data_IF_647218280471
#
_entry.id   IF_647218280471
#
_cell.length_a   1.000
_cell.length_b   1.000
_cell.length_c   1.000
_cell.angle_alpha   90.00
_cell.angle_beta   90.00
_cell.angle_gamma   90.00
#
_symmetry.space_group_name_H-M   'P 1'
#
loop_
_entity.id
_entity.type
_entity.pdbx_description
1 polymer ?
#
# COMPACT_ATOMS: atom_id res chain seq x y z
N UNK A 1 1.20 -11.39 -15.16
CA UNK A 1 0.10 -10.63 -14.33
C UNK A 1 -0.03 -9.05 -15.10
N UNK A 2 0.37 -8.49 -15.01
CA UNK A 2 0.64 -7.03 -15.40
C UNK A 2 -0.18 -7.14 -16.55
N UNK A 3 0.78 -7.67 -17.74
CA UNK A 3 -0.10 -7.64 -19.36
C UNK A 3 -1.56 -7.70 -19.02
N UNK A 4 -1.88 -9.36 -18.55
CA UNK A 4 -2.73 -10.06 -18.50
C UNK A 4 -3.73 -8.82 -18.15
N UNK A 5 -3.67 -8.28 -17.19
CA UNK A 5 -4.66 -6.96 -16.28
C UNK A 5 -4.74 -5.97 -17.27
N UNK A 6 -3.51 -5.60 -18.23
CA UNK A 6 -3.54 -5.05 -18.89
C UNK A 6 -5.06 -4.54 -20.16
N UNK A 7 -4.28 -5.88 -20.95
CA UNK A 7 -5.65 -6.46 -21.51
C UNK A 7 -6.61 -6.78 -21.52
N UNK A 8 -7.26 -7.17 -19.78
CA UNK A 8 -8.64 -7.13 -19.73
C UNK A 8 -8.97 -6.35 -18.62
N UNK A 9 -9.15 -4.98 -18.95
CA UNK A 9 -9.70 -4.23 -17.92
C UNK A 9 -11.04 -4.19 -17.57
N UNK A 10 -11.29 -3.85 -16.70
CA UNK A 10 -12.66 -4.02 -15.80
C UNK A 10 -13.73 -2.43 -16.39
N UNK A 11 -14.84 -2.47 -16.57
CA UNK A 11 -15.80 -1.35 -16.85
C UNK A 11 -15.88 -0.66 -15.62
N UNK A 12 -14.61 0.40 -15.51
CA UNK A 12 -14.66 1.49 -14.80
C UNK A 12 -13.63 2.21 -15.19
N UNK A 13 -14.43 3.77 -14.41
CA UNK A 13 -12.82 4.70 -14.71
C UNK A 13 -11.95 3.83 -14.62
N UNK A 14 -10.72 4.73 -15.31
CA UNK A 14 -8.94 4.40 -15.07
C UNK A 14 -8.79 5.44 -14.14
N UNK A 15 -9.41 6.02 -13.67
CA UNK A 15 -9.34 6.89 -11.81
C UNK A 15 -9.84 6.34 -10.89
N UNK A 16 -10.45 5.14 -11.16
CA UNK A 16 -11.33 4.66 -9.85
C UNK A 16 -10.06 4.20 -9.15
N UNK A 17 -10.46 4.01 -7.35
CA UNK A 17 -9.43 4.01 -6.37
C UNK A 17 -8.76 1.69 -6.90
N UNK A 18 -10.11 0.85 -7.87
CA UNK A 18 -9.28 0.25 -7.83
C UNK A 18 -7.74 -0.16 -8.85
N UNK A 19 -8.13 1.17 -9.39
CA UNK A 19 -6.81 0.95 -10.82
C UNK A 19 -5.67 2.01 -9.86
N UNK A 20 -6.08 2.40 -8.83
CA UNK A 20 -5.40 3.43 -7.83
C UNK A 20 -4.05 2.41 -7.27
N UNK A 21 -4.72 1.16 -7.21
CA UNK A 21 -3.88 0.04 -6.41
C UNK A 21 -3.15 -0.75 -7.50
N UNK A 22 -3.68 -0.92 -8.46
CA UNK A 22 -3.34 -1.75 -9.45
C UNK A 22 -2.28 -0.49 -10.27
N UNK A 23 -2.24 0.34 -9.92
CA UNK A 23 -1.00 1.43 -10.49
C UNK A 23 0.12 1.59 -9.90
N UNK A 24 -0.10 1.60 -8.35
CA UNK A 24 0.63 1.06 -7.24
C UNK A 24 1.44 -0.04 -7.22
N UNK A 25 0.58 -0.98 -7.77
CA UNK A 25 1.73 -2.82 -7.84
C UNK A 25 2.40 -2.31 -9.60
N UNK A 26 2.13 -1.75 -10.39
CA UNK A 26 2.61 -1.43 -11.68
C UNK A 26 4.33 -0.64 -11.38
N UNK A 27 3.48 0.52 -10.31
CA UNK A 27 5.18 1.41 -9.75
C UNK A 27 6.04 0.26 -9.20
N UNK A 28 5.39 -0.05 -8.02
CA UNK A 28 6.36 -1.15 -7.21
C UNK A 28 7.31 -2.44 -8.30
N UNK A 29 6.06 -2.72 -9.02
CA UNK A 29 6.83 -3.52 -10.40
C UNK A 29 8.05 -2.80 -11.18
N UNK A 30 7.54 -1.92 -11.54
CA UNK A 30 8.70 -1.04 -12.46
C UNK A 30 9.84 -0.36 -12.26
N UNK A 31 9.96 -0.42 -10.13
CA UNK A 31 11.06 -0.03 -10.19
C UNK A 31 12.02 -0.87 -9.59
N UNK A 32 11.54 -2.47 -9.36
CA UNK A 32 12.25 -3.52 -9.12
C UNK A 32 12.34 -4.06 -10.69
N UNK A 33 11.54 -4.14 -11.77
CA UNK A 33 12.11 -4.37 -12.97
C UNK A 33 12.12 -3.03 -13.94
N UNK A 34 12.79 -2.60 -14.69
CA UNK A 34 12.90 -1.50 -15.10
C UNK A 34 12.69 -1.62 -16.61
N UNK A 35 13.38 -2.90 -16.90
CA UNK A 35 13.21 -3.14 -18.13
C UNK A 35 11.63 -3.69 -18.68
N UNK A 36 10.95 -3.87 -17.50
CA UNK A 36 9.51 -4.75 -17.83
C UNK A 36 8.78 -3.58 -18.15
N UNK A 37 7.29 -4.15 -18.41
CA UNK A 37 6.19 -3.17 -18.68
C UNK A 37 5.38 -2.44 -17.64
N UNK A 38 6.22 -2.71 -16.27
CA UNK A 38 4.99 -1.64 -15.32
C UNK A 38 5.21 -0.10 -15.90
N UNK A 39 6.13 0.31 -15.91
CA UNK A 39 6.15 2.17 -15.81
C UNK A 39 5.87 2.62 -17.47
N UNK A 40 6.31 1.66 -18.38
CA UNK A 40 5.68 1.81 -19.93
C UNK A 40 4.08 1.79 -19.66
N UNK A 41 3.94 0.73 -19.29
CA UNK A 41 1.86 0.76 -18.96
C UNK A 41 1.69 2.27 -18.09
N UNK A 42 2.15 2.09 -16.76
CA UNK A 42 1.57 3.35 -16.19
C UNK A 42 1.79 4.85 -16.84
N UNK A 43 2.85 4.98 -17.53
CA UNK A 43 3.22 6.44 -18.05
C UNK A 43 1.87 6.61 -19.13
N UNK A 44 1.84 5.57 -19.99
CA UNK A 44 0.57 5.41 -20.98
C UNK A 44 -0.66 5.61 -20.43
N UNK A 45 -0.91 4.96 -19.04
CA UNK A 45 -2.01 5.20 -18.34
C UNK A 45 -2.36 6.78 -18.07
N UNK A 46 -1.15 7.55 -17.42
CA UNK A 46 -1.13 8.88 -16.77
C UNK A 46 -1.55 9.44 -17.72
N UNK A 47 -0.79 9.58 -19.09
CA UNK A 47 -0.77 10.18 -20.38
C UNK A 47 -2.36 10.70 -21.24
N UNK A 48 -2.79 8.95 -20.95
CA UNK A 48 -4.35 8.66 -21.63
C UNK A 48 -5.38 9.55 -20.67
N UNK A 49 -4.95 9.67 -19.04
CA UNK A 49 -6.04 10.27 -18.06
C UNK A 49 -5.29 11.31 -17.84
N UNK A 50 -4.26 12.60 -18.74
CA UNK A 50 -3.69 13.47 -18.44
C UNK A 50 -3.40 13.90 -16.97
N UNK A 51 -3.44 12.91 -16.28
CA UNK A 51 -2.68 12.74 -15.17
C UNK A 51 -3.61 13.54 -14.44
N UNK A 52 -4.96 12.93 -14.22
CA UNK A 52 -6.04 13.41 -13.60
C UNK A 52 -6.42 12.28 -11.98
N UNK A 53 -7.32 13.10 -11.56
CA UNK A 53 -8.07 12.18 -10.27
C UNK A 53 -9.64 12.22 -10.90
N UNK A 54 -10.54 11.95 -10.34
CA UNK A 54 -11.66 12.17 -10.15
C UNK A 54 -12.10 12.95 -9.29
N UNK A 55 -13.27 13.39 -9.02
CA UNK A 55 -13.25 14.90 -9.24
C UNK A 55 -14.26 14.99 -7.68
N UNK A 56 -14.05 14.08 -6.76
CA UNK A 56 -14.80 14.36 -5.02
C UNK A 56 -13.35 14.48 -4.68
N UNK A 57 -13.10 15.74 -4.28
CA UNK A 57 -12.40 16.15 -4.10
C UNK A 57 -11.27 15.81 -2.60
N UNK A 58 -12.62 15.79 -1.41
CA UNK A 58 -11.77 14.36 -0.21
C UNK A 58 -12.21 13.91 0.26
N UNK A 59 -12.72 12.91 -1.17
CA UNK A 59 -12.66 11.58 -1.07
C UNK A 59 -11.65 10.69 -0.88
N UNK A 60 -11.16 10.10 -0.40
CA UNK A 60 -9.81 9.25 -0.10
C UNK A 60 -9.58 8.63 -1.51
N UNK A 61 -10.58 7.24 -1.87
CA UNK A 61 -11.01 6.80 -2.95
C UNK A 61 -10.56 7.47 -4.75
N UNK A 62 -10.76 8.92 -4.44
CA UNK A 62 -10.59 9.31 -5.79
C UNK A 62 -8.59 10.14 -5.86
N UNK A 63 -8.56 10.16 -4.76
CA UNK A 63 -6.49 10.24 -4.76
C UNK A 63 -5.67 8.96 -5.04
N UNK A 64 -6.49 7.76 -4.77
CA UNK A 64 -5.91 6.88 -5.08
C UNK A 64 -4.96 6.31 -5.84
N UNK A 65 -5.09 6.81 -7.47
CA UNK A 65 -4.40 7.05 -8.55
C UNK A 65 -3.26 7.96 -8.44
N UNK A 66 -3.33 9.09 -7.57
CA UNK A 66 -2.50 9.92 -7.52
C UNK A 66 -1.36 9.69 -6.71
N UNK A 67 -1.07 8.50 -5.86
CA UNK A 67 0.27 7.84 -5.64
C UNK A 67 1.32 7.72 -6.83
N UNK A 68 0.66 6.83 -7.77
CA UNK A 68 1.61 6.32 -8.36
C UNK A 68 1.41 7.51 -9.97
N UNK A 69 0.64 8.66 -10.23
CA UNK A 69 1.00 9.58 -10.94
C UNK A 69 2.28 10.88 -10.32
N UNK A 70 2.47 10.56 -8.79
CA UNK A 70 3.39 11.44 -8.36
C UNK A 70 4.58 10.58 -8.76
N UNK A 71 4.70 9.54 -8.48
CA UNK A 71 5.79 8.12 -8.59
C UNK A 71 6.44 8.80 -10.24
N UNK A 72 5.27 8.72 -11.37
CA UNK A 72 6.07 9.34 -12.55
C UNK A 72 6.20 10.80 -12.84
N UNK A 73 5.93 11.64 -11.62
CA UNK A 73 6.36 12.87 -11.68
C UNK A 73 7.36 13.06 -11.18
N UNK A 74 8.00 12.15 -10.50
CA UNK A 74 9.38 12.25 -10.10
C UNK A 74 10.61 11.12 -10.75
N UNK A 75 9.90 10.19 -11.44
CA UNK A 75 10.67 9.66 -12.39
C UNK A 75 11.45 10.35 -13.86
N UNK A 76 10.25 10.37 -14.31
CA UNK A 76 10.22 11.32 -15.38
C UNK A 76 10.68 12.88 -16.03
N UNK A 77 10.64 13.42 -14.31
CA UNK A 77 10.61 15.09 -13.83
C UNK A 77 9.34 15.91 -14.53
N UNK A 78 8.24 15.35 -14.49
CA UNK A 78 7.06 15.87 -15.39
C UNK A 78 6.44 16.71 -14.11
N UNK A 79 6.41 17.95 -14.13
CA UNK A 79 5.78 18.75 -13.32
C UNK A 79 4.49 19.00 -13.29
N UNK A 80 3.58 18.67 -14.24
CA UNK A 80 2.33 18.97 -14.65
C UNK A 80 1.72 17.48 -13.99
N UNK A 81 2.05 16.24 -13.62
CA UNK A 81 1.35 15.49 -12.97
C UNK A 81 1.44 15.92 -11.62
N UNK A 82 2.33 16.47 -10.93
CA UNK A 82 1.88 16.82 -9.91
C UNK A 82 1.79 18.24 -9.56
N UNK A 83 1.17 19.26 -10.34
CA UNK A 83 0.73 20.49 -10.31
C UNK A 83 -0.84 19.73 -9.88
N UNK A 84 -1.59 18.82 -10.95
CA UNK A 84 -2.50 18.63 -10.93
C UNK A 84 -3.32 17.76 -9.46
N UNK A 85 -1.94 17.09 -9.39
CA UNK A 85 -2.13 16.38 -7.68
C UNK A 85 -2.60 17.42 -6.52
N UNK A 86 -1.42 18.51 -6.76
CA UNK A 86 -1.32 19.50 -5.77
C UNK A 86 -2.18 20.24 -6.09
N UNK A 87 -2.86 20.61 -6.61
CA UNK A 87 -4.49 21.16 -6.79
C UNK A 87 -5.46 20.86 -6.43
N UNK A 88 -5.62 19.38 -6.24
CA UNK A 88 -6.10 18.43 -5.51
C UNK A 88 -6.64 18.48 -3.52
N UNK A 89 -5.08 18.58 -3.41
CA UNK A 89 -4.50 18.12 -1.93
C UNK A 89 -4.76 19.64 -1.26
N UNK A 90 -4.20 20.08 -2.04
CA UNK A 90 -4.81 21.79 -1.37
C UNK A 90 -6.06 22.28 -1.18
N UNK A 91 -6.91 21.94 -2.09
CA UNK A 91 -8.21 22.22 -1.74
C UNK A 91 -8.53 21.39 -0.83
N UNK A 92 -8.50 20.43 -0.24
CA UNK A 92 -8.31 19.52 0.97
C UNK A 92 -8.03 20.14 1.89
N UNK A 93 -6.15 20.60 2.01
CA UNK A 93 -5.87 21.41 2.96
C UNK A 93 -6.93 22.49 3.56
N UNK A 94 -7.00 23.51 2.56
CA UNK A 94 -7.29 25.08 2.82
C UNK A 94 -8.80 24.73 2.87
N UNK A 95 -9.53 23.82 3.15
CA UNK A 95 -10.98 23.44 3.70
C UNK A 95 -10.93 22.40 4.29
N UNK A 96 -10.43 21.85 5.27
CA UNK A 96 -10.61 20.50 5.86
C UNK A 96 -12.09 20.22 6.56
N UNK A 97 -12.34 19.23 6.66
CA UNK A 97 -13.30 18.90 6.74
C UNK A 97 -13.59 18.68 8.50
N UNK A 98 -15.05 19.06 9.23
CA UNK A 98 -14.97 18.79 10.32
C UNK A 98 -16.05 18.13 11.23
N UNK A 99 -16.69 17.11 9.74
CA UNK A 99 -17.32 16.00 10.11
C UNK A 99 -17.43 15.05 10.88
N UNK A 100 -18.03 14.01 11.73
CA UNK A 100 -17.84 12.94 12.26
C UNK A 100 -17.13 11.36 11.60
N UNK A 101 -16.35 11.31 11.78
CA UNK A 101 -15.53 9.59 11.55
C UNK A 101 -16.66 8.43 11.76
N UNK A 102 -18.08 8.72 12.11
CA UNK A 102 -18.98 7.60 12.10
C UNK A 102 -19.58 7.67 10.70
N UNK A 103 -18.90 6.67 10.23
CA UNK A 103 -19.58 6.05 8.47
C UNK A 103 -21.14 6.57 8.90
N UNK A 104 -22.04 6.89 7.53
CA UNK A 104 -23.16 7.23 6.64
C UNK A 104 -23.48 8.94 7.68
N UNK A 105 -22.75 9.52 8.79
CA UNK A 105 -23.02 10.31 8.47
C UNK A 105 -23.09 11.81 7.37
N UNK A 106 -23.15 12.37 7.22
CA UNK A 106 -23.21 14.35 6.38
C UNK A 106 -21.88 14.10 6.36
N UNK A 107 -21.19 13.84 5.35
CA UNK A 107 -19.46 14.52 4.80
C UNK A 107 -18.65 13.22 6.10
N UNK A 108 -19.21 12.61 5.70
CA UNK A 108 -18.13 11.44 6.87
C UNK A 108 -16.93 10.76 5.73
N UNK A 109 -17.09 11.03 4.54
CA UNK A 109 -15.93 10.42 3.61
C UNK A 109 -15.27 11.74 3.15
N UNK A 110 -15.71 13.50 3.37
CA UNK A 110 -14.54 14.09 3.71
C UNK A 110 -14.01 14.15 4.41
N UNK A 111 -13.83 12.91 5.16
CA UNK A 111 -12.43 12.70 6.41
C UNK A 111 -12.20 10.89 5.68
N UNK A 112 -11.71 10.72 6.17
CA UNK A 112 -10.97 8.80 5.88
C UNK A 112 -11.37 8.52 7.37
N UNK A 113 -12.93 8.30 7.25
CA UNK A 113 -14.11 7.02 8.40
C UNK A 113 -14.06 6.06 7.77
N UNK A 114 -13.07 5.37 6.85
CA UNK A 114 -13.43 4.08 6.93
C UNK A 114 -11.78 3.36 6.55
N UNK A 115 -11.34 2.34 6.94
CA UNK A 115 -9.40 1.93 6.98
C UNK A 115 -8.84 1.63 5.67
N UNK A 116 -9.55 1.40 4.66
CA UNK A 116 -9.23 1.76 3.19
C UNK A 116 -9.00 2.81 3.03
N UNK A 117 -9.64 3.94 3.33
CA UNK A 117 -8.97 5.54 2.94
C UNK A 117 -7.67 5.84 3.12
N UNK A 118 -6.79 4.42 4.11
CA UNK A 118 -5.66 4.32 4.69
C UNK A 118 -4.47 4.52 4.07
N UNK A 119 -5.05 3.26 2.34
CA UNK A 119 -4.15 3.68 1.41
C UNK A 119 -4.31 4.47 0.61
N UNK A 120 -5.39 5.01 0.48
CA UNK A 120 -5.52 5.35 -0.78
C UNK A 120 -5.15 6.84 -0.86
N UNK A 121 -5.18 7.61 0.35
CA UNK A 121 -5.04 9.17 0.07
C UNK A 121 -3.67 9.33 0.80
N UNK A 122 -3.21 8.72 2.32
CA UNK A 122 -2.40 9.25 2.91
C UNK A 122 -1.21 9.17 2.23
N UNK A 123 -0.78 8.00 1.29
CA UNK A 123 0.65 7.69 0.68
C UNK A 123 1.04 9.40 -0.58
N UNK A 124 -0.38 9.51 -0.68
CA UNK A 124 -0.15 10.78 -1.95
C UNK A 124 0.36 12.02 -0.89
N UNK A 125 0.04 12.51 -0.15
CA UNK A 125 0.07 13.40 1.12
C UNK A 125 1.97 13.22 0.89
N UNK A 126 1.72 12.46 1.44
CA UNK A 126 3.51 11.72 1.75
C UNK A 126 4.06 12.31 1.05
N UNK A 127 3.92 11.67 -0.25
CA UNK A 127 4.70 11.44 -1.76
C UNK A 127 4.90 13.06 -2.33
N UNK A 128 3.99 13.88 -2.58
CA UNK A 128 3.67 15.31 -2.59
C UNK A 128 4.45 16.23 -1.25
N UNK A 129 4.86 16.21 -0.42
CA UNK A 129 5.91 16.31 0.48
C UNK A 129 6.63 15.99 0.24
N UNK A 130 7.33 15.19 -0.05
CA UNK A 130 8.61 14.68 -0.70
C UNK A 130 8.82 15.22 -1.87
N UNK A 131 8.30 15.51 -2.64
CA UNK A 131 8.20 16.22 -3.72
C UNK A 131 8.56 18.02 -3.94
N UNK A 132 7.78 18.01 -2.76
CA UNK A 132 7.61 19.88 -2.94
C UNK A 132 8.45 20.08 -1.60
N UNK A 133 9.17 19.31 -1.02
CA UNK A 133 9.83 19.61 0.04
C UNK A 133 8.59 20.64 1.25
N UNK A 134 7.48 20.58 1.03
CA UNK A 134 6.07 21.46 2.02
C UNK A 134 5.70 20.69 3.01
N UNK A 135 6.20 20.33 4.05
CA UNK A 135 6.10 19.65 5.59
C UNK A 135 4.56 19.71 6.19
N UNK A 136 3.81 21.07 5.47
CA UNK A 136 2.25 21.16 5.86
C UNK A 136 1.58 20.12 5.14
N UNK A 137 1.82 19.50 3.85
CA UNK A 137 1.02 18.01 3.68
C UNK A 137 1.28 16.81 4.69
N UNK A 138 2.58 16.78 5.51
CA UNK A 138 2.95 15.84 6.38
C UNK A 138 2.06 15.82 7.42
N UNK A 139 1.89 17.29 7.93
CA UNK A 139 1.16 17.71 8.88
C UNK A 139 -0.08 17.49 9.30
N UNK A 140 -0.93 17.78 7.80
CA UNK A 140 -2.19 17.34 7.63
C UNK A 140 -2.60 15.81 7.25
N UNK A 141 -1.70 15.33 6.99
CA UNK A 141 -1.81 13.87 7.18
C UNK A 141 -1.76 13.35 8.28
N UNK A 142 -0.74 12.97 9.08
CA UNK A 142 -0.25 13.12 9.86
C UNK A 142 -1.75 13.38 10.96
N UNK A 143 -2.00 14.09 11.02
CA UNK A 143 -3.55 14.43 11.87
C UNK A 143 -4.37 13.53 12.11
N UNK A 144 -4.97 13.50 11.05
CA UNK A 144 -6.50 12.90 9.93
C UNK A 144 -5.80 11.21 9.81
N UNK A 145 -4.70 10.87 9.43
CA UNK A 145 -4.48 9.09 9.85
C UNK A 145 -4.27 8.93 11.37
N UNK A 146 -4.50 9.42 12.00
CA UNK A 146 -4.08 9.23 13.68
C UNK A 146 -5.31 9.43 14.29
N UNK A 147 -6.40 10.21 13.98
CA UNK A 147 -7.86 10.67 14.23
C UNK A 147 -8.60 8.85 13.45
N UNK A 148 -7.91 8.64 12.72
CA UNK A 148 -8.65 7.67 12.21
C UNK A 148 -8.45 6.18 12.76
N UNK A 149 -6.94 6.22 13.30
CA UNK A 149 -6.45 5.39 14.26
C UNK A 149 -7.07 4.98 15.16
N UNK A 150 -7.18 5.94 15.68
CA UNK A 150 -7.86 6.09 17.13
C UNK A 150 -9.24 5.60 17.30
N UNK A 151 -10.06 5.91 16.32
CA UNK A 151 -11.32 5.76 16.23
C UNK A 151 -11.46 4.29 15.68
N UNK A 152 -10.52 3.88 14.72
CA UNK A 152 -11.44 2.51 13.50
C UNK A 152 -10.26 1.14 14.66
N UNK A 153 -8.95 1.16 15.46
CA UNK A 153 -7.98 0.58 15.56
C UNK A 153 -8.25 0.05 16.91
N UNK A 154 -8.75 -1.65 17.07
CA UNK A 154 -9.57 -1.72 17.76
C UNK A 154 -7.71 -2.62 18.90
N UNK A 155 -7.45 -1.92 19.69
CA UNK A 155 -6.48 -2.14 20.67
C UNK A 155 -6.51 -3.69 21.40
N UNK A 156 -7.42 -3.98 21.55
CA UNK A 156 -7.29 -5.34 22.00
C UNK A 156 -6.99 -6.66 21.16
N UNK A 157 -7.77 -6.30 19.78
CA UNK A 157 -7.06 -7.59 18.60
C UNK A 157 -6.37 -7.52 17.78
N UNK A 158 -6.24 -5.56 18.08
CA UNK A 158 -4.34 -5.04 16.82
C UNK A 158 -4.87 -4.87 15.75
N UNK A 159 -6.30 -5.03 15.53
CA UNK A 159 -6.69 -5.21 13.79
C UNK A 159 -7.58 -4.07 13.79
N UNK A 160 -8.07 -3.60 12.35
CA UNK A 160 -8.77 -2.47 12.64
C UNK A 160 -10.18 -2.63 11.98
N UNK A 161 -11.44 -1.99 12.26
CA UNK A 161 -12.67 -2.20 11.86
C UNK A 161 -12.35 -1.75 10.70
N UNK A 162 -13.49 -2.12 10.04
CA UNK A 162 -13.41 -1.32 8.13
C UNK A 162 -13.78 0.14 8.45
N UNK A 163 -15.43 0.21 9.21
CA UNK A 163 -15.69 1.39 9.41
C UNK A 163 -16.60 1.25 10.80
N UNK A 164 -17.18 2.42 11.38
CA UNK A 164 -17.71 2.78 12.70
C UNK A 164 -19.30 1.49 12.68
N UNK A 165 -19.96 1.40 11.51
CA UNK A 165 -20.70 0.33 11.41
C UNK A 165 -20.23 -1.07 11.73
N UNK A 166 -19.74 -1.29 11.81
CA UNK A 166 -19.18 -2.84 12.36
C UNK A 166 -18.57 -3.02 13.72
N UNK A 167 -18.43 -2.06 14.42
CA UNK A 167 -18.17 -2.18 16.08
C UNK A 167 -18.99 -2.72 16.96
N UNK A 168 -20.10 -3.00 16.32
CA UNK A 168 -21.29 -3.42 16.76
C UNK A 168 -21.43 -5.10 16.37
N UNK A 169 -21.18 -5.53 15.12
CA UNK A 169 -21.49 -6.19 14.40
C UNK A 169 -21.00 -7.67 14.89
N UNK A 170 -21.40 -8.76 14.99
CA UNK A 170 -20.51 -9.83 15.05
C UNK A 170 -19.99 -10.66 13.70
N UNK A 171 -19.02 -11.12 13.38
CA UNK A 171 -18.85 -12.68 12.80
C UNK A 171 -19.90 -13.35 13.29
N UNK A 172 -19.80 -14.50 12.06
CA UNK A 172 -20.94 -15.56 12.67
C UNK A 172 -20.76 -16.30 13.46
N UNK A 173 -19.03 -16.50 14.26
CA UNK A 173 -18.69 -17.12 15.59
C UNK A 173 -19.17 -16.18 16.45
N UNK A 174 -19.62 -15.29 16.66
CA UNK A 174 -19.60 -14.04 17.68
C UNK A 174 -18.39 -12.97 18.41
N UNK A 175 -17.04 -13.48 17.45
CA UNK A 175 -16.43 -12.59 17.54
C UNK A 175 -16.64 -11.23 16.92
N UNK A 176 -15.63 -10.22 17.32
CA UNK A 176 -15.89 -8.85 16.59
C UNK A 176 -15.29 -9.43 15.06
N UNK A 177 -16.25 -8.41 13.79
CA UNK A 177 -15.89 -8.98 12.77
C UNK A 177 -14.36 -7.95 11.89
N UNK A 178 -13.50 -8.69 11.81
CA UNK A 178 -12.36 -7.85 10.99
C UNK A 178 -11.98 -8.63 9.32
N UNK A 179 -12.03 -7.78 8.82
CA UNK A 179 -12.28 -7.98 7.41
C UNK A 179 -10.80 -7.84 6.94
N UNK A 180 -10.32 -9.09 6.03
CA UNK A 180 -8.55 -9.00 5.61
C UNK A 180 -8.20 -8.32 4.78
N UNK A 181 -8.93 -7.93 3.79
CA UNK A 181 -8.63 -6.71 3.00
C UNK A 181 -9.01 -5.39 3.42
N UNK A 182 -9.54 -4.97 4.60
CA UNK A 182 -9.57 -3.84 5.22
C UNK A 182 -8.24 -3.69 5.90
N UNK A 183 -8.10 -4.92 6.87
CA UNK A 183 -6.72 -4.73 7.10
C UNK A 183 -5.54 -5.01 6.16
N UNK A 184 -5.96 -5.64 5.15
CA UNK A 184 -4.49 -5.41 4.35
C UNK A 184 -4.36 -4.12 3.49
N UNK A 185 -5.24 -3.17 3.59
CA UNK A 185 -5.08 -1.82 3.04
C UNK A 185 -4.26 -1.13 3.99
N UNK A 186 -4.49 -0.85 5.09
CA UNK A 186 -3.62 -0.48 6.49
C UNK A 186 -2.28 -0.83 6.27
N UNK A 187 -1.99 -2.06 6.17
CA UNK A 187 -0.43 -2.78 6.30
C UNK A 187 -0.20 -2.94 5.33
N UNK A 188 -0.57 -2.62 3.61
CA UNK A 188 -0.28 -2.41 2.49
C UNK A 188 0.62 -0.74 2.39
N UNK A 189 -0.70 0.69 2.89
CA UNK A 189 -0.05 1.86 2.83
C UNK A 189 1.02 1.96 4.13
N UNK A 190 1.24 1.58 5.09
CA UNK A 190 2.40 1.89 6.09
C UNK A 190 3.68 1.90 5.13
N UNK A 191 3.68 0.82 4.74
CA UNK A 191 4.83 0.60 3.80
C UNK A 191 5.29 2.23 2.51
N UNK A 192 4.01 2.77 1.43
CA UNK A 192 4.17 3.79 0.76
C UNK A 192 3.98 5.13 1.55
N UNK A 193 3.96 4.97 3.25
CA UNK A 193 3.85 6.02 3.39
C UNK A 193 4.89 6.62 3.89
N UNK A 194 5.94 4.93 4.92
CA UNK A 194 7.08 5.35 5.37
C UNK A 194 8.77 5.67 4.44
N UNK A 195 8.48 4.86 3.27
CA UNK A 195 9.49 4.87 2.21
C UNK A 195 9.92 6.15 2.05
N UNK A 196 8.50 7.17 1.66
CA UNK A 196 8.59 8.66 1.64
C UNK A 196 8.93 9.72 2.65
N UNK A 197 8.11 9.08 4.05
CA UNK A 197 8.31 10.11 5.40
C UNK A 197 9.80 10.07 6.05
N UNK A 198 10.15 11.43 6.07
CA UNK A 198 11.39 11.47 6.53
C UNK A 198 11.61 10.81 7.70
N UNK A 199 13.23 10.94 7.95
CA UNK A 199 13.47 10.12 8.71
C UNK A 199 13.23 10.49 9.96
N UNK A 200 13.87 12.35 10.31
CA UNK A 200 13.56 12.63 11.06
C UNK A 200 12.33 13.24 11.60
N UNK A 201 10.67 12.48 10.60
CA UNK A 201 9.53 12.96 11.11
C UNK A 201 8.96 12.67 12.98
N UNK A 202 8.58 13.63 13.34
CA UNK A 202 8.07 13.21 15.20
C UNK A 202 7.25 12.26 14.91
N UNK A 203 6.72 11.95 14.21
CA UNK A 203 5.41 11.03 14.41
C UNK A 203 6.05 9.35 13.65
N UNK A 204 6.80 9.36 12.78
CA UNK A 204 7.38 8.52 12.33
C UNK A 204 7.57 7.01 13.37
N UNK A 205 8.08 7.16 14.38
CA UNK A 205 7.98 5.84 15.41
C UNK A 205 6.46 5.24 15.41
N UNK A 206 5.04 6.12 15.34
CA UNK A 206 3.80 6.02 15.42
C UNK A 206 3.68 5.02 14.54
N UNK A 207 4.19 5.31 13.46
CA UNK A 207 3.73 4.56 11.77
C UNK A 207 4.78 3.14 11.42
N UNK A 208 5.65 3.14 12.27
CA UNK A 208 6.44 2.04 12.70
C UNK A 208 6.01 0.70 13.39
N UNK A 209 5.12 1.26 14.59
CA UNK A 209 5.16 0.80 15.77
C UNK A 209 3.58 0.02 15.52
N UNK A 210 2.78 0.97 14.54
CA UNK A 210 1.55 0.07 14.13
C UNK A 210 1.75 -0.66 13.03
N UNK A 211 2.96 -0.56 11.85
CA UNK A 211 3.09 -1.66 11.65
C UNK A 211 3.52 -3.04 11.94
N UNK A 212 4.64 -2.96 13.10
CA UNK A 212 4.68 -4.25 14.02
C UNK A 212 3.81 -4.73 14.48
N UNK A 213 2.33 -3.73 15.21
CA UNK A 213 1.47 -4.61 15.74
C UNK A 213 0.66 -5.33 14.99
N UNK A 214 0.58 -4.40 13.56
CA UNK A 214 -0.91 -5.33 12.76
C UNK A 214 0.20 -6.00 12.12
N UNK A 215 1.40 -6.37 12.08
CA UNK A 215 1.92 -7.37 11.08
C UNK A 215 1.60 -8.72 12.23
N UNK A 216 1.77 -8.54 13.58
CA UNK A 216 1.53 -9.72 15.10
C UNK A 216 0.23 -9.81 14.92
N UNK A 217 -0.96 -9.17 15.09
CA UNK A 217 -2.12 -9.82 14.47
C UNK A 217 -2.35 -10.24 14.08
N UNK A 218 -2.42 -9.69 12.44
CA UNK A 218 -2.28 -10.22 11.13
C UNK A 218 -2.22 -12.22 11.25
N UNK A 219 -0.35 -11.61 11.41
CA UNK A 219 0.12 -13.60 11.64
C UNK A 219 -0.95 -13.96 12.27
N UNK A 220 -1.32 -14.31 13.11
CA UNK A 220 -1.83 -14.79 14.39
C UNK A 220 -3.20 -15.36 13.51
N UNK A 221 -3.70 -14.11 12.59
CA UNK A 221 -5.04 -14.95 11.62
C UNK A 221 -4.94 -15.66 10.36
N UNK A 222 -3.38 -16.05 10.00
CA UNK A 222 -3.12 -16.57 9.01
C UNK A 222 -3.71 -18.13 8.74
N UNK A 223 -4.59 -18.32 7.79
CA UNK A 223 -5.36 -19.83 7.90
C UNK A 223 -4.37 -20.98 7.29
N UNK A 224 -4.33 -21.74 8.09
CA UNK A 224 -3.69 -23.08 6.98
C UNK A 224 -3.00 -23.48 5.98
N UNK A 225 -3.90 -22.72 5.08
CA UNK A 225 -3.27 -23.11 3.93
C UNK A 225 -2.63 -21.85 3.16
N UNK A 226 -2.27 -20.80 3.91
CA UNK A 226 -1.59 -20.01 3.94
C UNK A 226 -1.86 -18.51 3.32
N UNK A 227 -3.15 -18.77 3.29
CA UNK A 227 -4.00 -17.37 3.18
C UNK A 227 -4.34 -17.09 4.10
N UNK A 228 -5.10 -14.95 4.24
CA UNK A 228 -5.96 -14.91 4.79
C UNK A 228 -7.12 -15.19 4.61
N UNK A 229 -8.41 -15.56 4.87
CA UNK A 229 -9.66 -15.63 4.72
C UNK A 229 -10.24 -14.60 4.73
N UNK A 230 -11.46 -13.91 4.12
CA UNK A 230 -12.12 -12.62 4.41
C UNK A 230 -12.78 -12.23 5.87
N UNK A 231 -13.15 -13.28 6.88
CA UNK A 231 -13.16 -12.78 7.76
C UNK A 231 -12.02 -13.11 8.83
N UNK A 232 -10.92 -12.49 9.71
CA UNK A 232 -10.03 -12.69 10.19
C UNK A 232 -10.38 -13.41 11.14
N UNK A 233 -10.93 -13.39 12.11
CA UNK A 233 -11.25 -13.82 13.66
C UNK A 233 -12.80 -15.20 13.11
N UNK A 234 -12.91 -15.26 11.83
CA UNK A 234 -14.23 -15.81 11.83
C UNK A 234 -13.80 -16.83 10.21
N UNK A 235 -12.39 -17.49 10.29
CA UNK A 235 -12.07 -17.84 8.72
C UNK A 235 -12.61 -18.97 8.34
N UNK A 236 -13.80 -19.86 8.75
CA UNK A 236 -14.59 -20.84 8.29
C UNK A 236 -15.76 -20.08 7.67
N UNK A 237 -16.27 -19.02 8.13
CA UNK A 237 -17.33 -18.38 7.52
C UNK A 237 -17.24 -16.59 6.50
N UNK A 238 -17.21 -16.74 5.34
CA UNK A 238 -16.83 -18.70 4.39
C UNK A 238 -15.80 -18.96 4.46
N UNK A 239 -15.61 -20.48 4.47
CA UNK A 239 -13.77 -21.38 4.07
C UNK A 239 -13.01 -20.60 3.19
N UNK A 240 -12.99 -19.30 2.76
CA UNK A 240 -12.45 -19.10 1.30
C UNK A 240 -11.40 -18.07 1.58
N UNK A 241 -10.22 -18.64 0.72
CA UNK A 241 -9.05 -17.91 1.33
C UNK A 241 -9.50 -16.27 0.13
N UNK A 242 -9.20 -15.09 0.65
CA UNK A 242 -8.96 -14.05 -0.33
C UNK A 242 -7.94 -13.65 -0.83
N UNK A 243 -7.38 -13.08 -1.89
CA UNK A 243 -6.12 -13.26 -2.63
C UNK A 243 -5.97 -11.67 -1.98
N UNK A 244 -6.79 -11.07 -2.62
CA UNK A 244 -6.29 -9.46 -2.34
C UNK A 244 -5.89 -8.77 -0.90
N UNK A 245 -6.54 -9.27 0.10
CA UNK A 245 -6.11 -9.22 1.74
C UNK A 245 -4.90 -9.90 1.75
N UNK A 246 -5.00 -11.15 1.57
CA UNK A 246 -3.52 -11.86 1.87
C UNK A 246 -2.33 -11.23 0.98
N UNK A 247 -2.60 -10.75 -0.18
CA UNK A 247 -1.06 -9.87 -1.10
C UNK A 247 -0.87 -8.64 -0.52
N UNK A 248 -2.04 -7.85 -0.17
CA UNK A 248 -1.78 -6.47 0.57
C UNK A 248 -1.26 -7.02 2.22
N UNK A 249 -1.44 -8.22 2.70
CA UNK A 249 -0.76 -8.44 3.98
C UNK A 249 0.51 -8.87 3.78
N UNK A 250 1.12 -9.86 3.02
CA UNK A 250 2.16 -10.15 2.52
C UNK A 250 2.76 -9.18 2.04
N UNK A 251 2.64 -8.44 1.36
CA UNK A 251 3.48 -6.82 1.14
C UNK A 251 3.84 -5.95 2.20
N UNK A 252 3.25 -5.78 3.09
CA UNK A 252 3.16 -4.76 4.31
C UNK A 252 4.34 -5.78 5.27
N UNK A 253 3.88 -6.82 5.43
CA UNK A 253 5.15 -7.81 6.04
C UNK A 253 6.16 -7.80 5.47
N UNK A 254 6.47 -8.70 4.38
CA UNK A 254 7.69 -8.76 3.67
C UNK A 254 8.61 -7.13 3.01
N UNK A 255 7.71 -6.05 3.46
CA UNK A 255 8.28 -4.66 3.17
C UNK A 255 9.14 -4.80 4.65
N UNK A 256 8.45 -4.81 5.87
CA UNK A 256 9.06 -4.75 7.09
C UNK A 256 9.57 -5.73 7.17
N UNK A 257 10.34 -6.79 6.61
CA UNK A 257 11.69 -7.48 7.03
C UNK A 257 12.70 -7.18 6.21
N UNK A 258 12.40 -6.66 4.68
CA UNK A 258 13.23 -6.11 3.79
C UNK A 258 14.20 -4.47 4.58
N UNK A 259 12.63 -3.78 5.24
CA UNK A 259 13.17 -2.59 6.06
C UNK A 259 14.10 -3.04 7.59
N UNK A 260 14.10 -4.31 7.75
CA UNK A 260 14.45 -4.04 9.35
C UNK A 260 13.31 -4.19 10.28
N UNK A 261 12.25 -3.53 10.05
CA UNK A 261 11.22 -3.45 11.11
C UNK A 261 11.00 -4.87 12.04
N UNK A 262 10.49 -5.84 10.52
CA UNK A 262 10.30 -6.91 11.38
C UNK A 262 11.40 -7.99 10.98
N UNK A 263 11.22 -8.83 12.32
CA UNK A 263 12.18 -10.34 12.00
C UNK A 263 12.09 -11.31 11.31
N UNK A 264 13.45 -11.58 9.77
CA UNK A 264 13.02 -12.35 9.10
C UNK A 264 12.62 -14.06 9.27
N UNK A 265 13.11 -14.49 10.54
CA UNK A 265 13.00 -15.76 11.19
C UNK A 265 11.80 -16.08 11.57
N UNK A 266 11.05 -15.15 12.08
CA UNK A 266 9.49 -14.98 12.61
C UNK A 266 8.71 -15.07 11.61
N UNK A 267 9.13 -14.22 10.58
CA UNK A 267 7.93 -13.34 9.56
C UNK A 267 7.88 -14.21 8.20
N UNK A 268 9.15 -14.98 7.79
CA UNK A 268 9.17 -16.07 6.60
C UNK A 268 8.39 -16.85 6.27
N UNK A 269 8.60 -17.42 7.63
CA UNK A 269 7.37 -19.32 7.40
C UNK A 269 6.26 -18.49 6.71
N UNK A 270 5.39 -17.70 7.57
CA UNK A 270 4.27 -16.97 7.00
C UNK A 270 3.84 -16.34 5.76
N UNK A 271 4.57 -15.35 5.20
CA UNK A 271 5.14 -14.80 3.94
C UNK A 271 5.25 -16.28 2.82
N UNK A 272 6.02 -17.06 3.07
CA UNK A 272 6.22 -18.30 2.14
C UNK A 272 4.82 -19.06 1.94
N UNK A 273 4.03 -19.41 2.81
CA UNK A 273 2.64 -20.16 2.85
C UNK A 273 2.33 -18.73 2.03
N UNK A 274 1.85 -17.77 2.25
CA UNK A 274 1.11 -17.14 1.81
C UNK A 274 1.07 -17.19 0.21
N UNK A 275 2.57 -16.33 -0.52
CA UNK A 275 3.40 -16.76 -1.45
C UNK A 275 3.02 -17.51 -2.40
N UNK A 276 2.83 -19.00 -1.41
CA UNK A 276 2.49 -20.27 -2.56
C UNK A 276 0.87 -20.30 -2.35
N UNK A 277 0.26 -19.98 -1.93
CA UNK A 277 -1.50 -19.63 -1.86
C UNK A 277 -1.70 -18.78 -3.18
N UNK A 278 -0.78 -17.66 -3.11
CA UNK A 278 -0.86 -16.59 -3.82
C UNK A 278 -0.61 -17.63 -5.70
N UNK A 279 0.60 -18.07 -5.78
CA UNK A 279 0.58 -18.78 -6.98
C UNK A 279 -0.08 -19.69 -7.60
N UNK A 280 -0.44 -20.26 -6.42
CA UNK A 280 -1.95 -21.66 -6.70
C UNK A 280 -2.93 -20.60 -7.43
N UNK A 281 -2.96 -19.62 -7.16
CA UNK A 281 -4.74 -19.39 -7.68
C UNK A 281 -4.24 -17.98 -8.98
N UNK A 282 -2.94 -17.98 -9.21
CA UNK A 282 -2.97 -17.92 -10.45
C UNK A 282 -3.36 -18.94 -11.55
N UNK A 283 -4.05 -18.24 -12.45
CA UNK A 283 -4.71 -19.40 -13.50
C UNK A 283 -3.36 -19.22 -14.67
N UNK A 284 -3.22 -19.94 -15.58
CA UNK A 284 -2.48 -20.23 -16.79
C UNK A 284 -2.53 -19.65 -17.48
N UNK A 285 -3.45 -18.46 -17.55
CA UNK A 285 -3.71 -17.25 -18.72
C UNK A 285 -2.94 -16.20 -17.75
N UNK A 286 -2.52 -16.24 -16.33
CA UNK A 286 -1.93 -15.13 -15.27
C UNK A 286 -3.26 -14.35 -14.92
N UNK A 287 -4.46 -14.81 -14.80
CA UNK A 287 -5.28 -14.08 -13.96
C UNK A 287 -4.90 -14.87 -12.63
N UNK A 288 -5.38 -13.45 -11.33
CA UNK A 288 -5.45 -14.05 -10.59
C UNK A 288 -7.09 -14.13 -9.74
N UNK A 289 -7.11 -15.43 -9.47
CA UNK A 289 -8.29 -15.51 -8.77
C UNK A 289 -8.74 -15.85 -7.25
N UNK A 290 -9.96 -16.08 -6.96
CA UNK A 290 -9.97 -15.72 -5.57
C UNK A 290 -10.26 -14.25 -4.75
N UNK A 291 -10.28 -13.09 -5.61
CA UNK A 291 -10.49 -11.87 -5.35
C UNK A 291 -11.72 -11.76 -4.77
N UNK A 292 -12.45 -11.49 -3.97
CA UNK A 292 -13.40 -11.19 -3.53
C UNK A 292 -13.60 -9.37 -4.28
N UNK A 293 -15.15 -9.78 -4.85
CA UNK A 293 -15.45 -8.53 -5.61
C UNK A 293 -15.91 -7.00 -4.38
N UNK A 294 -15.42 -5.81 -5.11
CA UNK A 294 -15.89 -4.44 -4.28
C UNK A 294 -17.15 -5.05 -3.61
N UNK A 295 -16.71 -5.25 -2.16
CA UNK A 295 -17.38 -5.13 -0.62
C UNK A 295 -16.66 -4.05 0.63
N UNK A 296 -17.35 -4.16 1.65
CA UNK A 296 -17.24 -3.42 2.63
C UNK A 296 -16.95 -4.43 3.85
N UNK A 297 -17.29 -5.64 3.40
CA UNK A 297 -17.20 -6.64 4.77
C UNK A 297 -17.16 -7.98 4.22
N UNK A 298 -16.46 -9.35 5.09
CA UNK A 298 -16.66 -10.67 4.46
C UNK A 298 -17.83 -11.19 3.69
N UNK A 299 -17.80 -11.91 2.54
CA UNK A 299 -18.48 -12.06 1.82
C UNK A 299 -18.03 -13.43 0.60
N UNK A 300 -19.28 -13.97 -0.11
CA UNK A 300 -19.29 -15.05 -1.08
C UNK A 300 -18.28 -14.28 -2.28
N UNK A 301 -17.50 -15.20 -2.66
CA UNK A 301 -16.51 -15.44 -4.12
C UNK A 301 -16.29 -16.91 -4.46
N UNK A 302 -15.71 -16.82 -5.61
CA UNK A 302 -15.12 -18.06 -5.96
C UNK A 302 -13.68 -17.63 -6.61
N UNK A 303 -12.82 -19.13 -6.98
CA UNK A 303 -12.00 -19.11 -7.92
C UNK A 303 -11.73 -18.21 -9.10
N UNK A 304 -12.97 -18.02 -9.97
CA UNK A 304 -13.22 -16.93 -10.82
C UNK A 304 -13.31 -15.90 -10.65
N UNK A 305 -13.97 -15.29 -10.03
CA UNK A 305 -13.46 -13.93 -9.34
C UNK A 305 -12.22 -13.33 -9.40
N UNK A 306 -12.56 -11.67 -10.44
CA UNK A 306 -11.05 -11.55 -10.12
C UNK A 306 -11.00 -9.91 -10.35
N UNK A 307 -10.15 -9.12 -9.83
CA UNK A 307 -10.30 -7.96 -9.61
C UNK A 307 -8.95 -6.84 -9.92
N UNK A 308 -8.50 -5.55 -10.34
CA UNK A 308 -7.60 -4.63 -10.59
C UNK A 308 -6.58 -4.86 -9.71
N UNK A 309 -7.00 -4.34 -8.19
CA UNK A 309 -6.50 -4.15 -6.84
C UNK A 309 -5.83 -5.45 -6.68
N UNK A 310 -6.52 -6.85 -6.53
CA UNK A 310 -6.13 -8.01 -6.46
C UNK A 310 -4.58 -8.52 -7.53
N UNK A 311 -4.54 -7.70 -8.87
CA UNK A 311 -3.51 -7.43 -9.56
C UNK A 311 -2.17 -6.58 -9.44
N UNK A 312 -2.89 -5.54 -8.48
CA UNK A 312 -2.24 -4.23 -7.57
C UNK A 312 -1.04 -5.18 -6.76
N UNK A 313 -1.92 -5.87 -5.66
CA UNK A 313 -1.41 -6.54 -4.07
C UNK A 313 0.06 -7.41 -5.00
N UNK A 314 -0.50 -8.56 -6.08
CA UNK A 314 0.22 -9.41 -6.56
C UNK A 314 1.62 -8.62 -7.00
N UNK A 315 1.47 -7.80 -7.74
CA UNK A 315 2.76 -6.93 -8.31
C UNK A 315 3.41 -6.52 -6.88
N UNK A 316 2.70 -5.57 -5.69
CA UNK A 316 3.97 -5.08 -4.89
C UNK A 316 4.14 -6.51 -4.07
N UNK A 317 3.42 -7.30 -3.65
CA UNK A 317 4.09 -8.72 -2.72
C UNK A 317 5.03 -9.16 -3.68
N UNK A 318 4.92 -9.24 -4.87
CA UNK A 318 6.01 -9.99 -5.82
C UNK A 318 7.08 -9.37 -5.86
N UNK A 319 7.10 -7.68 -5.78
CA UNK A 319 8.11 -7.11 -6.01
C UNK A 319 9.23 -7.13 -5.20
N UNK A 320 8.59 -6.71 -4.07
CA UNK A 320 9.13 -7.06 -2.31
C UNK A 320 9.56 -8.44 -2.55
N UNK A 321 9.43 -9.39 -2.86
CA UNK A 321 9.76 -10.95 -2.62
C UNK A 321 11.50 -11.12 -3.30
N UNK A 322 10.83 -10.35 -4.61
CA UNK A 322 12.23 -9.99 -5.66
C UNK A 322 13.20 -9.30 -4.84
N UNK A 323 12.82 -8.22 -4.15
CA UNK A 323 14.35 -7.47 -3.11
C UNK A 323 15.03 -8.37 -2.32
N UNK A 324 14.20 -8.63 -1.76
CA UNK A 324 14.42 -9.98 -0.37
C UNK A 324 15.61 -11.16 -1.10
N UNK A 325 14.75 -11.90 -2.34
CA UNK A 325 16.11 -12.59 -2.83
C UNK A 325 17.15 -12.26 -3.60
N UNK A 326 17.35 -11.37 -4.24
CA UNK A 326 18.49 -10.48 -4.52
C UNK A 326 19.26 -9.97 -3.44
N UNK A 327 18.54 -9.13 -2.47
CA UNK A 327 19.25 -8.79 -1.34
C UNK A 327 20.13 -10.08 -0.90
N UNK A 328 19.60 -11.12 -0.94
CA UNK A 328 20.16 -12.11 0.24
C UNK A 328 21.65 -12.67 -1.04
N UNK A 329 21.61 -12.73 -1.88
CA UNK A 329 22.47 -13.06 -3.34
C UNK A 329 23.12 -12.44 -3.35
N UNK A 330 23.39 -10.93 -3.15
CA UNK A 330 23.78 -10.17 -3.62
C UNK A 330 23.49 -9.15 -2.49
N UNK A 331 24.43 -9.53 -0.71
CA UNK A 331 24.26 -8.85 0.34
C UNK A 331 24.88 -7.27 -0.02
N UNK A 332 23.99 -6.49 0.47
CA UNK A 332 23.57 -5.14 0.37
C UNK A 332 24.77 -4.26 0.55
N UNK A 333 25.86 -3.34 -0.17
CA UNK A 333 26.77 -2.58 -0.21
C UNK A 333 26.14 -1.41 0.58
N UNK A 334 26.87 -1.37 1.70
CA UNK A 334 26.41 -0.18 2.93
C UNK A 334 25.47 0.96 2.21
N UNK A 335 24.99 1.32 2.84
CA UNK A 335 23.87 2.84 2.33
C UNK A 335 25.35 3.52 2.68
N UNK A 336 25.57 4.40 1.23
CA UNK A 336 25.96 6.14 1.36
C UNK A 336 24.91 6.60 1.43
N UNK A 337 24.83 7.43 2.35
CA UNK A 337 23.95 8.57 2.65
C UNK A 337 24.75 9.74 1.85
N UNK A 338 24.18 10.16 0.28
CA UNK A 338 24.67 11.33 -0.39
C UNK A 338 23.58 12.83 0.86
N UNK A 339 24.16 13.29 1.34
CA UNK A 339 23.50 14.83 1.87
C UNK A 339 23.72 15.91 0.67
N UNK A 340 22.44 16.21 0.27
CA UNK A 340 22.07 17.19 -0.51
C UNK A 340 22.28 18.13 0.27
N UNK A 341 23.41 19.40 0.16
CA UNK A 341 23.92 20.25 1.13
C UNK A 341 22.91 21.79 0.56
N UNK A 342 22.22 21.32 -0.61
CA UNK A 342 21.59 22.91 -1.20
C UNK A 342 20.10 22.32 -1.01
N UNK A 343 19.68 21.79 0.12
CA UNK A 343 17.98 21.13 0.30
C UNK A 343 16.91 21.71 -0.75
N UNK A 344 17.43 21.28 -2.42
CA UNK A 344 16.22 20.90 -2.85
C UNK A 344 16.73 20.29 -4.07
N UNK A 345 15.45 19.57 -3.84
CA UNK A 345 14.81 18.53 -4.49
C UNK A 345 15.92 18.52 -5.81
N UNK A 346 16.63 17.29 -6.36
CA UNK A 346 17.11 17.00 -7.71
C UNK A 346 16.48 15.84 -7.99
N UNK A 347 16.21 15.53 -9.22
CA UNK A 347 15.76 14.24 -9.90
C UNK A 347 16.87 13.67 -10.23
N UNK A 348 16.61 12.60 -9.60
CA UNK A 348 17.78 11.17 -9.24
C UNK A 348 18.60 11.57 -10.33
N UNK A 349 20.15 12.03 -9.71
CA UNK A 349 21.07 11.96 -10.00
C UNK A 349 21.79 10.24 -9.83
N UNK A 350 22.16 9.48 -11.22
CA UNK A 350 23.04 8.60 -10.62
C UNK A 350 24.18 9.00 -10.12
N UNK A 351 24.32 9.04 -8.53
CA UNK A 351 25.74 9.52 -8.40
C UNK A 351 26.76 8.16 -8.14
N UNK A 352 27.72 7.72 -9.46
CA UNK A 352 28.70 6.59 -9.29
C UNK A 352 29.35 6.79 -8.13
N UNK A 353 29.28 6.08 -7.04
CA UNK A 353 30.36 5.95 -5.96
C UNK A 353 31.61 4.67 -6.69
N UNK A 354 32.94 4.94 -6.87
CA UNK A 354 33.43 3.75 -7.00
C UNK A 354 33.76 3.27 -5.85
N UNK A 355 33.38 1.47 -6.21
CA UNK A 355 33.46 0.77 -4.84
C UNK A 355 35.19 0.23 -5.05
N UNK A 356 35.76 0.23 -3.58
CA UNK A 356 37.33 -0.14 -3.34
C UNK A 356 36.97 -1.88 -3.89
N UNK A 357 37.30 -1.81 -4.94
CA UNK A 357 37.93 -3.21 -5.50
C UNK A 357 39.01 -4.38 -4.54
N UNK A 358 38.49 -4.90 -3.72
CA UNK A 358 38.92 -6.28 -2.78
C UNK A 358 39.86 -5.53 -1.86
N UNK A 359 39.25 -5.58 -0.50
CA UNK A 359 40.28 -5.87 0.71
C UNK A 359 39.57 -6.75 1.44
N UNK A 360 39.98 -7.48 2.00
CA UNK A 360 39.52 -8.44 3.37
C UNK A 360 40.71 -7.28 4.15
N UNK A 361 39.53 -6.90 5.09
CA UNK A 361 40.89 -6.26 6.28
C UNK A 361 39.41 -5.32 7.31
N UNK A 362 39.70 -6.03 8.48
CA UNK A 362 39.20 -5.83 9.97
C UNK A 362 39.76 -4.38 10.05
N UNK A 363 38.45 -3.68 9.85
CA UNK A 363 38.78 -2.20 11.08
C UNK A 363 37.42 -2.24 12.01
N UNK A 364 38.21 -2.52 12.80
CA UNK A 364 37.79 -1.56 14.27
C UNK A 364 37.88 -0.33 14.35
N UNK A 365 36.81 0.60 14.62
CA UNK A 365 37.16 1.66 14.44
C UNK A 365 35.87 2.55 14.32
#
# INVERSE_FOLDING_TARGET
MAEWQAKHPKKRSPLHWTYGAFYSGLVQYGLSVPEGPGLPLLRKAGEEQEWKTLNRHYHADDHAVGHAWMEMAMEDGNPAAAEKIRAVLDKVMNRPSSASLQFLTPGCQDRWSWSDALFMSPPVFVKLAAYTGDRRYLEFMDREYKLTCDYLFDREEGLFFRDSRYFTVPAANGKKMFWSRGNGWVIAGLPLILQDMPADWPSRPFYEDLLKRLAAALKKCQSPDGSWHASLLDPDEPPLKEMSGTLFIMYGMLWGVNQGYLDADEYLPSIRKAWKAACDAVSKEGALGWVQPIADKPGHYSGKDTEVYGAGAYLMAGSELRKYVIGRDHPRKKTVTVTNPLGRFRPAETVSVPWPSGGSGDAAG
#
